data_IF_380867885308
#
_entry.id   IF_380867885308
#
_cell.length_a   1.000
_cell.length_b   1.000
_cell.length_c   1.000
_cell.angle_alpha   90.00
_cell.angle_beta   90.00
_cell.angle_gamma   90.00
#
_symmetry.space_group_name_H-M   'P 1'
#
loop_
_entity.id
_entity.type
_entity.pdbx_description
1 polymer ?
#
# COMPACT_ATOMS: atom_id res chain seq x y z
N UNK A 1 2.22 5.71 10.55
CA UNK A 1 1.88 4.85 9.52
C UNK A 1 1.45 3.62 9.60
N UNK A 2 0.13 3.01 10.06
CA UNK A 2 0.11 1.47 10.49
C UNK A 2 -0.19 0.49 9.84
N UNK A 3 -0.34 -0.65 10.23
CA UNK A 3 -0.78 -2.02 9.57
C UNK A 3 -1.85 -2.13 9.61
N UNK A 4 -2.69 -3.27 9.65
CA UNK A 4 -3.92 -3.65 9.42
C UNK A 4 -4.34 -4.14 10.84
N UNK A 5 -3.30 -4.76 11.66
CA UNK A 5 -3.66 -4.91 13.37
C UNK A 5 -3.33 -3.34 14.23
N UNK A 6 -3.12 -2.29 13.70
CA UNK A 6 -2.78 -1.14 14.21
C UNK A 6 -1.54 -0.88 14.78
N UNK A 7 -0.22 -1.73 14.58
CA UNK A 7 0.71 -1.39 14.96
C UNK A 7 1.68 -0.38 14.08
N UNK A 8 2.87 0.22 14.42
CA UNK A 8 3.24 1.24 14.00
C UNK A 8 4.63 0.83 12.84
N UNK A 9 3.96 1.16 11.84
CA UNK A 9 4.91 0.67 10.79
C UNK A 9 5.82 1.77 10.35
N UNK A 10 7.34 1.71 10.28
CA UNK A 10 8.37 2.90 9.76
C UNK A 10 8.36 3.47 8.45
N UNK A 11 8.58 4.92 8.34
CA UNK A 11 8.13 5.23 6.65
C UNK A 11 9.44 5.07 6.20
N UNK A 12 9.66 3.64 5.76
CA UNK A 12 10.43 3.19 4.86
C UNK A 12 9.91 2.39 3.69
N UNK A 13 10.63 2.42 2.30
CA UNK A 13 10.16 1.30 1.66
C UNK A 13 10.31 -0.28 2.02
N UNK A 14 11.71 0.02 2.44
CA UNK A 14 12.04 -1.69 2.15
C UNK A 14 11.18 -2.35 3.68
N UNK A 15 10.68 -1.44 5.05
CA UNK A 15 9.73 -2.14 5.61
C UNK A 15 8.15 -2.03 5.72
N UNK A 16 8.04 -1.36 4.67
CA UNK A 16 6.52 -1.51 3.86
C UNK A 16 6.61 -2.37 3.29
N UNK A 17 7.19 -3.18 2.48
CA UNK A 17 7.02 -3.83 1.23
C UNK A 17 7.62 -5.10 2.30
N UNK A 18 8.36 -5.36 3.51
CA UNK A 18 8.08 -6.62 4.34
C UNK A 18 7.23 -6.72 4.85
N UNK A 19 6.27 -5.27 5.05
CA UNK A 19 4.92 -5.66 5.73
C UNK A 19 3.97 -5.99 4.83
N UNK A 20 4.03 -6.06 3.50
CA UNK A 20 3.29 -6.47 2.75
C UNK A 20 3.47 -7.76 2.02
N UNK A 21 4.33 -8.57 2.03
CA UNK A 21 4.69 -9.26 1.82
C UNK A 21 5.07 -10.65 2.50
N UNK A 22 5.25 -9.85 3.66
CA UNK A 22 5.52 -11.19 4.85
C UNK A 22 5.07 -10.97 6.07
N UNK A 23 4.73 -9.52 6.49
CA UNK A 23 3.35 -9.10 7.40
C UNK A 23 1.83 -9.32 7.07
N UNK A 24 1.11 -7.96 7.57
CA UNK A 24 -0.20 -8.24 7.23
C UNK A 24 -0.67 -7.91 5.64
N UNK A 25 -0.13 -7.61 5.13
CA UNK A 25 -0.45 -7.51 3.75
C UNK A 25 -0.92 -5.76 3.13
N UNK A 26 -0.92 -5.06 4.45
CA UNK A 26 -1.51 -4.02 4.14
C UNK A 26 -1.04 -2.60 5.50
N UNK A 27 -0.74 -1.11 4.84
CA UNK A 27 -0.45 -0.30 5.36
C UNK A 27 -1.16 0.95 5.30
N UNK A 28 -1.52 1.75 6.18
CA UNK A 28 -2.18 2.67 5.68
C UNK A 28 -1.25 4.06 6.32
N UNK A 29 -2.15 5.24 5.95
CA UNK A 29 -1.06 6.34 6.21
C UNK A 29 -2.32 7.46 6.10
N UNK A 30 -2.18 8.22 6.93
CA UNK A 30 -3.14 9.96 6.72
C UNK A 30 -3.17 10.09 5.06
N UNK A 31 -4.68 9.65 4.63
CA UNK A 31 -4.81 9.96 3.40
C UNK A 31 -4.83 9.11 2.28
N UNK A 32 -4.00 7.92 2.74
CA UNK A 32 -3.65 7.07 1.28
C UNK A 32 -3.22 5.35 2.28
N UNK A 33 -3.80 4.59 1.55
CA UNK A 33 -3.37 2.71 1.76
C UNK A 33 -2.64 2.88 1.02
N UNK A 34 -1.62 0.96 0.94
CA UNK A 34 -0.93 0.14 0.21
C UNK A 34 -0.96 -0.74 0.67
N UNK A 35 -1.93 -2.31 0.10
CA UNK A 35 -2.01 -3.22 0.20
C UNK A 35 -1.96 -4.48 -0.92
N UNK A 36 -1.67 -5.59 -0.35
CA UNK A 36 -2.16 -6.41 -1.66
C UNK A 36 -3.24 -7.28 -1.80
N UNK A 37 -3.94 -7.32 -2.93
CA UNK A 37 -5.23 -7.56 -2.57
C UNK A 37 -4.28 -9.28 -4.06
N UNK A 38 -5.53 -10.40 -3.58
CA UNK A 38 -5.34 -11.22 -4.88
C UNK A 38 -6.38 -11.48 -5.32
N UNK A 39 -6.36 -11.24 -6.91
CA UNK A 39 -7.44 -11.22 -7.74
C UNK A 39 -7.83 -12.94 -8.14
N UNK A 40 -6.90 -13.74 -7.87
CA UNK A 40 -7.41 -15.18 -8.04
C UNK A 40 -5.81 -15.68 -7.04
N UNK A 41 -5.93 -17.60 -6.93
CA UNK A 41 -4.73 -17.75 -6.14
C UNK A 41 -3.11 -17.88 -6.88
N UNK A 42 -2.90 -17.18 -8.04
CA UNK A 42 -1.85 -16.85 -8.45
C UNK A 42 -1.64 -15.58 -8.89
N UNK A 43 -2.97 -14.83 -8.83
CA UNK A 43 -2.02 -13.56 -9.02
C UNK A 43 -2.34 -12.46 -7.99
N UNK A 44 -1.51 -11.96 -7.68
CA UNK A 44 -1.25 -10.73 -6.38
C UNK A 44 -0.51 -9.38 -6.91
N UNK A 45 -1.43 -8.47 -6.35
CA UNK A 45 -1.46 -7.19 -7.56
C UNK A 45 -1.33 -6.24 -5.85
N UNK A 46 -0.01 -5.17 -5.80
CA UNK A 46 -0.40 -4.15 -4.86
C UNK A 46 -1.54 -2.88 -5.40
N UNK A 47 -2.06 -3.04 -4.54
CA UNK A 47 -3.07 -1.72 -4.54
C UNK A 47 -2.37 -0.64 -3.73
N UNK A 48 -2.72 0.84 -4.44
CA UNK A 48 -2.87 1.69 -3.57
C UNK A 48 -3.89 2.79 -3.68
N UNK A 49 -4.34 3.42 -2.71
CA UNK A 49 -5.50 3.83 -2.74
C UNK A 49 -5.62 5.63 -1.94
N UNK A 50 -6.17 6.12 -2.64
CA UNK A 50 -6.31 7.63 -1.99
C UNK A 50 -7.45 7.87 -1.50
N UNK A 51 -7.96 7.66 0.16
CA UNK A 51 -8.69 8.12 1.36
C UNK A 51 -9.31 9.50 0.33
N UNK A 52 -8.70 10.69 0.16
CA UNK A 52 -9.23 11.85 0.66
C UNK A 52 -9.63 12.44 -1.41
N UNK A 53 -9.47 11.72 -2.26
CA UNK A 53 -9.94 11.56 -3.51
C UNK A 53 -11.43 12.00 -3.38
N UNK A 54 -12.26 12.33 -4.35
CA UNK A 54 -13.84 12.10 -4.95
C UNK A 54 -13.86 12.08 -6.45
N UNK A 55 -13.77 10.82 -7.48
CA UNK A 55 -13.79 9.46 -6.88
C UNK A 55 -12.18 9.02 -5.97
N UNK A 56 -12.64 8.40 -5.57
CA UNK A 56 -11.47 7.16 -4.87
C UNK A 56 -10.35 7.15 -5.66
N UNK A 57 -9.37 7.56 -5.70
CA UNK A 57 -8.52 7.32 -6.75
C UNK A 57 -7.40 5.72 -6.29
N UNK A 58 -7.67 4.89 -7.51
CA UNK A 58 -6.67 3.40 -6.69
C UNK A 58 -6.18 3.21 -8.18
N UNK A 59 -4.47 2.91 -7.81
CA UNK A 59 -4.10 2.35 -8.62
C UNK A 59 -3.65 0.84 -8.72
N UNK A 60 -2.86 0.13 -9.51
CA UNK A 60 -2.84 -1.62 -9.35
C UNK A 60 -1.47 -1.38 -9.97
N UNK A 61 -0.57 -2.53 -9.55
CA UNK A 61 0.83 -3.09 -10.09
C UNK A 61 1.04 -4.19 -9.31
N UNK A 62 1.47 -4.49 -10.38
CA UNK A 62 2.53 -6.15 -10.12
C UNK A 62 3.30 -6.42 -9.21
N UNK A 63 3.46 -6.75 -8.29
CA UNK A 63 4.25 -7.10 -7.26
C UNK A 63 5.99 -7.01 -7.25
N UNK A 64 6.38 -6.85 -8.57
CA UNK A 64 7.62 -6.41 -9.17
C UNK A 64 7.69 -5.22 -9.21
N UNK A 65 6.20 -4.48 -9.08
CA UNK A 65 6.53 -3.07 -9.93
C UNK A 65 6.51 -2.21 -8.35
N UNK A 66 6.93 -2.88 -7.00
CA UNK A 66 6.89 -2.33 -5.94
C UNK A 66 7.39 -0.60 -5.63
N UNK A 67 8.19 -0.13 -6.72
CA UNK A 67 8.40 1.13 -6.39
C UNK A 67 7.47 2.29 -7.04
N UNK A 68 7.01 1.78 -7.90
CA UNK A 68 6.16 2.64 -8.74
C UNK A 68 4.76 3.01 -7.60
N UNK A 69 4.45 1.78 -7.23
CA UNK A 69 3.14 1.85 -5.80
C UNK A 69 3.85 2.58 -4.60
N UNK A 70 5.27 2.15 -4.25
CA UNK A 70 5.65 3.17 -3.47
C UNK A 70 5.45 4.80 -3.66
N UNK A 71 6.47 5.08 -4.38
CA UNK A 71 6.20 6.67 -5.37
C UNK A 71 4.63 6.65 -5.18
N UNK A 72 3.58 5.88 -5.69
CA UNK A 72 2.47 6.50 -5.58
C UNK A 72 1.29 6.97 -4.01
N UNK A 73 1.97 6.08 -3.30
CA UNK A 73 1.45 6.09 -2.30
C UNK A 73 2.26 6.90 -1.75
N UNK A 74 3.41 7.25 -1.63
CA UNK A 74 4.46 8.24 -0.73
C UNK A 74 3.34 9.88 -1.68
N UNK A 75 3.19 10.21 -2.96
CA UNK A 75 2.36 11.20 -3.52
C UNK A 75 0.92 11.29 -3.13
N UNK A 76 0.51 10.64 -3.38
CA UNK A 76 -0.92 10.40 -2.45
C UNK A 76 -1.36 10.27 -0.91
N UNK A 77 -0.36 10.39 0.00
CA UNK A 77 -0.35 10.19 1.48
C UNK A 77 -0.72 12.00 1.48
N UNK A 78 -1.92 12.63 2.75
CA UNK A 78 -1.48 14.13 3.13
C UNK A 78 -0.12 13.92 3.65
N UNK A 79 0.61 15.29 3.76
CA UNK A 79 1.99 15.44 4.78
C UNK A 79 1.82 16.01 5.92
#
# INVERSE_FOLDING_TARGET
MINKVGLQVENNPKRVQDELLRGTGAVMADGAAIFIESTNFKDKQIIVTQDSATPHQKAAFDLEQFSQAWETFVAWRKS
#
